data_IF_428978235405
#
_entry.id   IF_428978235405
#
_cell.length_a   1.000
_cell.length_b   1.000
_cell.length_c   1.000
_cell.angle_alpha   90.00
_cell.angle_beta   90.00
_cell.angle_gamma   90.00
#
_symmetry.space_group_name_H-M   'P 1'
#
loop_
_entity.id
_entity.type
_entity.pdbx_description
1 polymer ?
#
# COMPACT_ATOMS: atom_id res chain seq x y z
N UNK A 1 -6.32 12.95 -22.23
CA UNK A 1 -6.28 12.17 -21.09
C UNK A 1 -6.50 13.38 -19.87
N UNK A 2 -8.14 13.19 -19.29
CA UNK A 2 -8.65 14.10 -18.71
C UNK A 2 -7.96 13.98 -17.77
N UNK A 3 -7.44 15.33 -16.99
CA UNK A 3 -6.80 15.77 -15.86
C UNK A 3 -7.08 15.19 -14.28
N UNK A 4 -6.79 14.82 -14.14
CA UNK A 4 -7.10 14.03 -12.41
C UNK A 4 -7.47 15.01 -11.68
N UNK A 5 -8.64 15.09 -11.17
CA UNK A 5 -9.15 16.32 -10.13
C UNK A 5 -8.36 16.04 -8.93
N UNK A 6 -7.63 15.28 -8.41
CA UNK A 6 -6.75 15.47 -6.74
C UNK A 6 -5.77 16.41 -7.21
N UNK A 7 -5.25 17.17 -5.99
CA UNK A 7 -4.59 18.08 -5.92
C UNK A 7 -3.02 17.27 -6.35
N UNK A 8 -1.97 18.21 -7.35
CA UNK A 8 -0.63 17.94 -7.48
C UNK A 8 -0.06 17.69 -6.12
N UNK A 9 0.99 16.63 -6.52
CA UNK A 9 1.99 16.09 -5.46
C UNK A 9 2.77 17.43 -4.40
N UNK A 10 3.45 18.54 -5.75
CA UNK A 10 3.83 19.45 -4.79
C UNK A 10 2.86 20.60 -4.60
N UNK A 11 1.54 20.86 -4.44
CA UNK A 11 0.84 21.44 -3.63
C UNK A 11 0.79 20.58 -2.08
N UNK A 12 0.45 19.17 -2.17
CA UNK A 12 0.17 18.34 -0.87
C UNK A 12 1.44 18.62 0.00
N UNK A 13 2.75 18.47 -0.79
CA UNK A 13 4.17 18.78 -0.44
C UNK A 13 4.20 19.94 0.53
N UNK A 14 3.70 20.88 -0.24
CA UNK A 14 3.90 22.23 0.95
C UNK A 14 3.28 22.29 2.01
N UNK A 15 1.94 21.81 2.18
CA UNK A 15 1.06 21.44 3.06
C UNK A 15 1.67 20.76 4.44
N UNK A 16 3.04 20.38 3.55
CA UNK A 16 3.62 19.15 4.97
C UNK A 16 2.69 17.69 5.15
N UNK A 17 4.00 16.76 6.10
CA UNK A 17 3.20 15.51 6.51
C UNK A 17 1.76 15.48 6.95
N UNK A 18 1.14 14.57 6.32
CA UNK A 18 -0.52 14.28 7.17
C UNK A 18 -1.69 15.28 5.99
N UNK A 19 -1.36 15.88 5.00
CA UNK A 19 -1.70 16.73 4.17
C UNK A 19 -2.45 15.26 3.04
N UNK A 20 -3.98 15.64 2.77
CA UNK A 20 -4.83 14.91 2.27
C UNK A 20 -5.52 15.39 1.08
N UNK A 21 -6.06 14.85 0.33
CA UNK A 21 -7.05 15.83 -1.04
C UNK A 21 -7.61 14.43 -1.30
N UNK A 22 -8.97 14.36 -1.45
CA UNK A 22 -9.93 13.46 -1.65
C UNK A 22 -11.00 13.53 -2.86
N UNK A 23 -11.64 13.06 -3.34
CA UNK A 23 -12.57 12.48 -4.37
C UNK A 23 -13.64 11.45 -4.26
N UNK A 24 -14.62 11.64 -4.83
CA UNK A 24 -15.75 10.86 -4.10
C UNK A 24 -16.55 10.77 -5.21
N UNK A 25 -16.80 9.62 -6.06
CA UNK A 25 -17.56 9.68 -7.46
C UNK A 25 -19.09 8.76 -6.61
N UNK A 26 -20.06 10.14 -6.96
CA UNK A 26 -21.65 9.51 -6.08
C UNK A 26 -21.79 8.56 -7.27
N UNK A 27 -22.47 8.05 -8.23
CA UNK A 27 -22.52 7.10 -8.69
C UNK A 27 -22.01 5.61 -8.75
N UNK A 28 -20.62 6.14 -8.77
CA UNK A 28 -20.50 4.42 -8.13
C UNK A 28 -19.48 4.31 -6.75
N UNK A 29 -20.25 4.97 -5.99
CA UNK A 29 -19.75 5.52 -4.29
C UNK A 29 -18.60 4.99 -4.50
N UNK A 30 -17.05 5.57 -5.54
CA UNK A 30 -15.89 5.47 -5.16
C UNK A 30 -15.06 6.59 -4.42
N UNK A 31 -14.15 6.53 -3.67
CA UNK A 31 -13.63 7.66 -2.95
C UNK A 31 -12.21 7.12 -3.59
N UNK A 32 -11.68 8.05 -3.96
CA UNK A 32 -9.99 8.25 -4.21
C UNK A 32 -9.16 9.56 -3.45
N UNK A 33 -8.63 8.61 -2.43
CA UNK A 33 -7.55 9.58 -2.02
C UNK A 33 -5.97 9.61 -2.16
N UNK A 34 -5.95 10.93 -2.09
CA UNK A 34 -4.26 11.15 -2.28
C UNK A 34 -3.72 11.48 -0.58
N UNK A 35 -3.00 10.84 -0.29
CA UNK A 35 -2.54 11.45 1.12
C UNK A 35 -0.46 11.66 1.36
N UNK A 36 -0.25 12.86 1.50
CA UNK A 36 1.26 12.83 1.67
C UNK A 36 1.60 12.38 3.22
N UNK A 37 2.63 11.55 3.31
CA UNK A 37 4.01 11.36 4.43
C UNK A 37 5.24 11.41 3.91
N UNK A 38 6.31 10.42 3.45
CA UNK A 38 7.39 10.65 2.84
C UNK A 38 7.43 10.47 1.39
N UNK A 39 6.14 9.67 1.06
CA UNK A 39 5.80 10.27 -0.57
C UNK A 39 4.39 9.82 -0.65
N UNK A 40 3.61 10.57 -1.73
CA UNK A 40 2.10 10.43 -2.15
C UNK A 40 2.37 9.16 -2.10
N UNK A 41 1.12 8.68 -1.41
CA UNK A 41 -0.17 7.70 -1.62
C UNK A 41 -1.46 7.90 -2.33
N UNK A 42 -1.59 7.04 -3.34
CA UNK A 42 -2.70 7.47 -3.78
C UNK A 42 -3.96 5.95 -3.68
N UNK A 43 -4.71 6.01 -2.86
CA UNK A 43 -5.67 4.74 -3.11
C UNK A 43 -7.17 5.15 -3.18
N UNK A 44 -7.37 3.77 -3.99
CA UNK A 44 -9.10 4.16 -4.40
C UNK A 44 -9.66 3.22 -3.68
N UNK A 45 -11.02 3.38 -3.16
CA UNK A 45 -12.02 2.63 -2.40
C UNK A 45 -13.41 2.42 -2.23
N UNK A 46 -14.14 1.71 -2.84
CA UNK A 46 -15.57 1.86 -3.04
C UNK A 46 -16.68 1.19 -1.36
N UNK A 47 -15.63 0.95 -0.51
CA UNK A 47 -15.87 0.43 0.65
C UNK A 47 -15.29 0.70 2.06
N UNK A 48 -14.09 1.39 1.94
CA UNK A 48 -13.57 2.66 2.83
C UNK A 48 -14.23 3.96 2.75
N UNK A 49 -14.09 4.40 3.57
CA UNK A 49 -14.32 6.51 3.10
C UNK A 49 -13.12 6.56 4.22
N UNK A 50 -12.49 8.06 4.34
CA UNK A 50 -11.79 8.47 4.74
C UNK A 50 -12.00 9.07 6.30
N UNK A 51 -12.97 9.03 6.68
CA UNK A 51 -13.54 8.81 8.54
C UNK A 51 -13.74 7.66 9.25
N UNK A 52 -13.22 7.53 10.47
CA UNK A 52 -12.03 9.00 10.89
C UNK A 52 -10.74 8.63 10.65
N UNK A 53 -10.43 10.25 10.82
CA UNK A 53 -8.70 9.95 11.26
C UNK A 53 -8.04 9.59 11.81
N UNK A 54 -6.92 8.85 11.63
CA UNK A 54 -6.10 8.46 12.41
C UNK A 54 -4.74 8.91 12.57
N UNK A 55 -4.67 8.77 14.04
CA UNK A 55 -3.34 9.53 14.13
C UNK A 55 -2.13 8.73 14.33
N UNK A 56 -1.27 8.83 13.66
CA UNK A 56 0.10 7.55 13.70
C UNK A 56 1.33 8.67 13.97
N UNK A 57 2.07 8.11 14.75
CA UNK A 57 3.65 8.21 15.12
C UNK A 57 4.34 8.20 14.01
N UNK A 58 5.21 8.69 13.59
CA UNK A 58 6.09 8.49 12.28
C UNK A 58 7.48 9.63 12.72
N UNK A 59 8.08 8.78 12.44
CA UNK A 59 10.15 8.85 12.87
C UNK A 59 10.15 10.23 11.39
N UNK A 60 10.68 11.58 11.96
CA UNK A 60 10.65 12.90 11.19
C UNK A 60 12.59 13.11 11.37
N UNK A 61 12.88 12.93 10.12
CA UNK A 61 14.51 12.58 9.65
C UNK A 61 15.04 13.94 10.07
N UNK A 62 14.44 14.90 9.70
CA UNK A 62 15.12 16.96 9.75
C UNK A 62 14.97 17.14 11.55
N UNK A 63 14.28 16.59 11.87
CA UNK A 63 13.59 16.94 13.43
C UNK A 63 14.16 15.75 14.36
N UNK A 64 14.93 14.65 14.10
CA UNK A 64 15.34 13.78 14.57
C UNK A 64 14.02 12.92 15.70
N UNK A 65 13.16 13.05 15.77
CA UNK A 65 11.99 13.39 16.56
C UNK A 65 10.66 12.03 15.76
N UNK A 66 9.94 11.71 16.47
CA UNK A 66 8.52 11.05 16.53
C UNK A 66 7.76 12.11 16.16
N UNK A 67 7.36 12.19 15.35
CA UNK A 67 5.75 13.06 14.86
C UNK A 67 4.60 12.79 15.24
N UNK A 68 3.61 13.30 15.22
CA UNK A 68 1.81 12.64 14.83
C UNK A 68 1.18 13.20 14.07
N UNK A 69 1.04 12.44 12.62
CA UNK A 69 0.77 12.37 11.59
C UNK A 69 -0.73 11.80 11.17
N UNK A 70 -1.67 12.93 10.69
CA UNK A 70 -2.70 12.94 10.40
C UNK A 70 -3.08 11.51 9.44
N UNK A 71 -3.70 10.67 9.31
CA UNK A 71 -3.74 9.31 8.09
C UNK A 71 -5.52 9.05 7.97
N UNK A 72 -5.82 9.55 6.81
CA UNK A 72 -6.98 8.81 6.32
C UNK A 72 -7.60 7.69 6.91
N UNK A 73 -8.66 6.96 7.04
CA UNK A 73 -9.00 5.77 7.70
C UNK A 73 -8.77 4.57 6.76
N UNK A 74 -9.01 4.91 5.19
CA UNK A 74 -8.58 4.15 3.99
C UNK A 74 -6.86 3.95 3.70
N UNK A 75 -6.26 4.57 4.01
CA UNK A 75 -4.85 4.16 4.07
C UNK A 75 -4.26 3.34 5.50
N UNK A 76 -5.08 3.79 6.77
CA UNK A 76 -5.31 2.61 7.98
C UNK A 76 -5.64 1.13 7.54
N UNK A 77 -6.61 1.16 7.26
CA UNK A 77 -7.26 -0.02 6.37
C UNK A 77 -6.11 -0.56 5.52
N UNK A 78 -6.06 0.00 4.57
CA UNK A 78 -4.90 -0.83 3.55
C UNK A 78 -3.63 -1.34 4.16
N UNK A 79 -3.17 -0.23 5.15
CA UNK A 79 -1.76 -0.83 6.01
C UNK A 79 -1.89 -1.74 6.95
N UNK A 80 -3.27 -2.35 7.35
CA UNK A 80 -3.75 -3.55 8.32
C UNK A 80 -3.85 -5.02 7.42
N UNK A 81 -4.22 -5.10 6.35
CA UNK A 81 -3.96 -5.72 5.33
C UNK A 81 -3.38 -5.96 4.69
N UNK A 82 -2.57 -5.14 4.17
CA UNK A 82 -0.50 -5.03 2.78
C UNK A 82 -0.37 -5.92 3.18
N UNK A 83 0.14 -7.00 4.03
CA UNK A 83 1.25 -7.67 4.41
C UNK A 83 1.23 -9.08 3.94
N UNK A 84 -0.14 -9.73 3.10
CA UNK A 84 -0.12 -11.13 2.97
C UNK A 84 0.76 -11.22 2.15
N UNK A 85 0.35 -11.04 1.12
CA UNK A 85 1.85 -10.68 -0.61
C UNK A 85 2.58 -10.85 -0.32
N UNK A 86 3.56 -9.53 0.41
CA UNK A 86 4.44 -9.31 1.08
C UNK A 86 5.58 -10.46 1.88
N UNK A 87 4.80 -11.22 2.44
CA UNK A 87 5.02 -12.23 3.43
C UNK A 87 5.06 -13.81 2.70
N UNK A 88 4.07 -14.14 1.80
CA UNK A 88 4.22 -15.02 0.96
C UNK A 88 5.40 -14.78 -0.11
N UNK A 89 5.85 -13.47 -0.67
CA UNK A 89 7.08 -13.63 -1.37
C UNK A 89 8.18 -13.92 -0.72
N UNK A 90 8.27 -13.04 0.84
CA UNK A 90 9.41 -13.35 1.38
C UNK A 90 9.60 -14.91 1.62
N UNK A 91 8.33 -15.61 2.23
CA UNK A 91 8.46 -17.22 2.16
C UNK A 91 8.93 -17.74 0.82
N UNK A 92 8.50 -17.34 -0.17
CA UNK A 92 9.04 -18.07 -1.42
C UNK A 92 10.54 -17.89 -1.88
N UNK A 93 10.89 -16.46 -1.66
CA UNK A 93 12.38 -16.29 -1.51
C UNK A 93 13.04 -16.79 -0.67
N UNK A 94 12.73 -17.57 0.56
CA UNK A 94 13.51 -18.33 1.46
C UNK A 94 13.51 -19.59 1.04
N UNK A 95 12.56 -20.11 0.96
CA UNK A 95 12.17 -21.67 0.96
C UNK A 95 12.64 -22.15 -0.61
N UNK A 96 12.81 -20.99 -1.54
CA UNK A 96 13.28 -21.24 -3.46
C UNK A 96 14.44 -22.56 -3.60
N UNK A 97 13.74 -23.83 -4.13
CA UNK A 97 14.96 -24.41 -4.26
C UNK A 97 15.73 -23.83 -5.43
N UNK A 98 17.03 -24.80 -5.28
CA UNK A 98 18.37 -24.44 -6.23
C UNK A 98 17.91 -25.35 -7.35
N UNK A 99 17.23 -25.10 -8.00
CA UNK A 99 17.22 -25.77 -9.82
C UNK A 99 18.17 -25.65 -10.43
N UNK A 100 18.84 -27.28 -10.86
CA UNK A 100 19.60 -27.02 -11.78
C UNK A 100 19.69 -27.44 -13.07
N UNK A 101 17.95 -27.23 -13.99
CA UNK A 101 17.13 -27.37 -14.89
C UNK A 101 17.31 -26.26 -16.06
N UNK A 102 17.26 -27.21 -17.34
CA UNK A 102 17.10 -25.88 -18.41
C UNK A 102 15.99 -26.03 -18.85
N UNK A 103 14.82 -26.68 -18.41
CA UNK A 103 13.45 -26.97 -18.42
C UNK A 103 12.29 -25.91 -17.56
N UNK A 104 12.13 -25.00 -18.77
CA UNK A 104 11.74 -23.85 -17.76
C UNK A 104 10.40 -23.69 -17.41
N UNK A 105 9.78 -24.94 -17.76
CA UNK A 105 8.17 -25.39 -17.37
C UNK A 105 8.29 -25.82 -15.81
N UNK A 106 9.67 -26.79 -15.26
CA UNK A 106 9.74 -27.12 -14.49
C UNK A 106 9.79 -25.73 -13.11
N UNK A 107 10.66 -24.77 -13.56
CA UNK A 107 10.59 -23.79 -12.22
C UNK A 107 9.03 -22.93 -12.04
N UNK A 108 8.41 -23.52 -13.03
CA UNK A 108 6.90 -22.64 -13.13
C UNK A 108 6.36 -23.10 -11.96
N UNK A 109 6.11 -25.54 -12.01
CA UNK A 109 5.55 -26.21 -11.47
C UNK A 109 6.10 -25.97 -9.91
N UNK A 110 7.30 -26.03 -9.36
CA UNK A 110 7.84 -25.30 -8.07
C UNK A 110 7.42 -24.23 -7.60
N UNK A 111 7.63 -23.15 -8.30
CA UNK A 111 6.56 -21.75 -8.16
C UNK A 111 5.63 -21.93 -7.56
N UNK A 112 4.77 -22.46 -8.55
CA UNK A 112 3.15 -22.97 -8.09
C UNK A 112 2.89 -23.61 -6.89
N UNK A 113 3.83 -24.95 -6.67
CA UNK A 113 3.57 -25.72 -5.46
C UNK A 113 4.27 -24.58 -4.16
N UNK A 114 5.54 -24.16 -4.36
CA UNK A 114 5.66 -23.46 -3.29
C UNK A 114 4.60 -22.11 -2.45
N UNK A 115 4.39 -21.51 -3.75
CA UNK A 115 2.73 -20.34 -3.34
C UNK A 115 1.46 -21.62 -2.73
N UNK A 116 1.45 -22.54 -3.46
CA UNK A 116 -0.06 -23.30 -2.77
C UNK A 116 0.72 -23.79 -1.21
N UNK A 117 1.74 -24.41 -0.71
CA UNK A 117 2.10 -24.34 0.12
C UNK A 117 2.35 -23.41 1.13
N UNK A 118 3.06 -22.33 0.83
CA UNK A 118 2.91 -20.64 1.40
C UNK A 118 1.19 -20.79 2.20
N UNK A 119 0.44 -20.49 0.61
CA UNK A 119 -0.97 -20.38 1.81
C UNK A 119 -2.03 -21.22 2.13
N UNK A 120 -0.94 -22.57 2.48
CA UNK A 120 -1.35 -23.83 3.45
C UNK A 120 -1.22 -23.54 4.86
N UNK A 121 0.35 -22.57 5.09
CA UNK A 121 0.52 -22.19 6.28
C UNK A 121 0.11 -21.14 7.50
N UNK A 122 -0.87 -20.44 6.07
CA UNK A 122 -1.61 -19.42 6.86
C UNK A 122 -2.98 -19.67 6.93
#
# INVERSE_FOLDING_TARGET
MKKCPLLLEKDLKKQGRGAYDFRVEQESNVVAVRWYDNKPVNLVSSYVSIEPLHTVRRYDRSLKKKIDVKQPNIVHVYNHYMGGIDKLDMMCALYKPRLRTRRWYIYIWFHTNQIAVGYAWF
#
